data_IF_781185200947
#
_entry.id   IF_781185200947
#
_cell.length_a   1.000
_cell.length_b   1.000
_cell.length_c   1.000
_cell.angle_alpha   90.00
_cell.angle_beta   90.00
_cell.angle_gamma   90.00
#
_symmetry.space_group_name_H-M   'P 1'
#
loop_
_entity.id
_entity.type
_entity.pdbx_description
1 polymer ?
#
# COMPACT_ATOMS: atom_id res chain seq x y z
N UNK A 1 -9.17 -67.49 -53.65
CA UNK A 1 -8.45 -68.20 -52.65
C UNK A 1 -7.85 -67.70 -51.20
N UNK A 2 -8.89 -67.42 -50.22
CA UNK A 2 -10.01 -67.87 -49.80
C UNK A 2 -10.40 -67.34 -48.24
N UNK A 3 -11.68 -66.69 -48.92
CA UNK A 3 -12.58 -66.30 -47.46
C UNK A 3 -11.97 -66.13 -46.17
N UNK A 4 -12.40 -64.82 -45.22
CA UNK A 4 -13.34 -64.80 -44.46
C UNK A 4 -12.78 -65.25 -43.37
N UNK A 5 -12.88 -64.53 -42.08
CA UNK A 5 -13.65 -64.30 -40.86
C UNK A 5 -13.90 -62.88 -40.26
N UNK A 6 -14.90 -62.51 -40.08
CA UNK A 6 -15.11 -61.33 -39.45
C UNK A 6 -15.30 -61.18 -37.79
N UNK A 7 -15.21 -59.72 -37.50
CA UNK A 7 -15.86 -59.94 -36.00
C UNK A 7 -15.96 -57.96 -35.85
N UNK A 8 -16.80 -57.56 -36.15
CA UNK A 8 -17.84 -57.08 -34.74
C UNK A 8 -17.56 -55.80 -34.91
N UNK A 9 -19.08 -55.01 -35.15
CA UNK A 9 -19.25 -53.22 -35.37
C UNK A 9 -19.62 -53.34 -33.88
N UNK A 10 -18.82 -52.28 -33.24
CA UNK A 10 -19.24 -51.51 -32.24
C UNK A 10 -19.08 -49.92 -32.60
N UNK A 11 -20.37 -49.11 -33.09
CA UNK A 11 -20.34 -48.15 -33.32
C UNK A 11 -20.25 -47.13 -31.48
N UNK A 12 -19.89 -46.76 -31.16
CA UNK A 12 -20.26 -45.45 -30.05
C UNK A 12 -20.29 -44.04 -30.75
N UNK A 13 -21.45 -43.52 -30.76
CA UNK A 13 -21.91 -42.34 -30.97
C UNK A 13 -21.69 -41.30 -29.27
N UNK A 14 -20.28 -40.95 -29.34
CA UNK A 14 -20.34 -39.98 -28.55
C UNK A 14 -20.90 -38.60 -28.25
N UNK A 15 -22.19 -37.91 -27.78
CA UNK A 15 -22.60 -36.96 -27.76
C UNK A 15 -22.00 -36.32 -26.91
N UNK A 16 -21.43 -35.20 -27.53
CA UNK A 16 -20.75 -33.82 -26.69
C UNK A 16 -22.26 -33.03 -26.63
N UNK A 17 -22.39 -33.05 -25.24
CA UNK A 17 -23.19 -31.84 -25.10
C UNK A 17 -22.47 -31.04 -24.22
N UNK A 18 -22.17 -30.06 -25.15
CA UNK A 18 -22.03 -28.54 -24.62
C UNK A 18 -22.83 -27.43 -23.89
N UNK A 19 -22.19 -27.66 -22.37
CA UNK A 19 -22.92 -26.78 -21.35
C UNK A 19 -22.85 -25.86 -21.49
N UNK A 20 -23.31 -24.62 -22.25
CA UNK A 20 -23.20 -23.15 -21.95
C UNK A 20 -23.10 -22.78 -20.59
N UNK A 21 -22.62 -22.09 -19.72
CA UNK A 21 -22.66 -21.38 -18.40
C UNK A 21 -22.67 -20.07 -19.00
N UNK A 22 -23.93 -19.30 -18.16
CA UNK A 22 -24.55 -18.19 -18.37
C UNK A 22 -23.04 -17.23 -17.75
N UNK A 23 -22.14 -16.27 -18.38
CA UNK A 23 -21.38 -15.62 -17.76
C UNK A 23 -22.42 -14.48 -17.18
N UNK A 24 -22.15 -14.30 -15.91
CA UNK A 24 -22.68 -13.41 -14.64
C UNK A 24 -21.56 -12.30 -15.22
N UNK A 25 -21.90 -11.19 -16.30
CA UNK A 25 -20.93 -9.98 -15.98
C UNK A 25 -21.50 -9.39 -15.04
N UNK A 26 -20.98 -9.04 -13.91
CA UNK A 26 -21.20 -8.24 -12.76
C UNK A 26 -20.06 -6.74 -13.28
N UNK A 27 -20.84 -6.12 -13.62
CA UNK A 27 -20.09 -4.57 -14.13
C UNK A 27 -20.73 -3.75 -12.92
N UNK A 28 -20.00 -3.83 -11.75
CA UNK A 28 -20.28 -2.91 -10.98
C UNK A 28 -19.19 -1.51 -10.74
N UNK A 29 -20.33 -0.60 -12.03
CA UNK A 29 -19.59 0.63 -12.35
C UNK A 29 -19.93 1.73 -11.51
N UNK A 30 -18.90 1.69 -10.12
CA UNK A 30 -19.02 2.58 -9.54
C UNK A 30 -18.86 3.79 -9.99
N UNK A 31 -19.45 4.73 -10.64
CA UNK A 31 -18.91 6.45 -11.28
C UNK A 31 -18.27 7.04 -9.90
N UNK A 32 -17.59 6.87 -9.78
CA UNK A 32 -17.10 8.47 -9.00
C UNK A 32 -17.40 9.47 -9.92
N UNK A 33 -18.19 10.40 -9.11
CA UNK A 33 -18.03 11.74 -9.49
C UNK A 33 -16.58 12.62 -9.92
N UNK A 34 -16.56 12.60 -11.54
CA UNK A 34 -14.89 13.33 -11.37
C UNK A 34 -15.30 15.33 -11.17
N UNK A 35 -15.09 15.29 -10.23
CA UNK A 35 -15.07 16.70 -9.23
C UNK A 35 -14.31 17.40 -10.59
N UNK A 36 -14.73 18.12 -11.57
CA UNK A 36 -13.63 18.34 -12.85
C UNK A 36 -13.02 19.79 -12.69
N UNK A 37 -12.08 19.67 -11.89
CA UNK A 37 -11.37 20.65 -11.24
C UNK A 37 -9.68 19.77 -11.30
N UNK A 38 -8.87 20.91 -12.14
CA UNK A 38 -7.20 19.88 -12.06
C UNK A 38 -6.57 19.76 -10.16
N UNK A 39 -6.59 19.12 -10.06
CA UNK A 39 -6.28 18.64 -8.63
C UNK A 39 -4.81 19.60 -7.83
N UNK A 40 -4.54 20.03 -8.93
CA UNK A 40 -3.11 20.86 -8.37
C UNK A 40 -2.60 21.92 -9.86
N UNK A 41 -3.40 22.85 -9.78
CA UNK A 41 -3.15 23.90 -11.29
C UNK A 41 -2.22 24.60 -10.94
N UNK A 42 -1.62 24.70 -9.75
CA UNK A 42 -0.50 25.50 -9.11
C UNK A 42 0.69 24.25 -8.17
N UNK A 43 1.97 24.60 -8.19
CA UNK A 43 2.99 23.18 -7.99
C UNK A 43 2.14 23.89 -6.29
N UNK A 44 2.87 22.03 -6.10
CA UNK A 44 2.29 21.87 -4.43
C UNK A 44 3.22 22.73 -3.63
N UNK A 45 2.85 23.36 -2.55
CA UNK A 45 3.81 24.34 -1.40
C UNK A 45 3.58 23.80 -0.42
N UNK A 46 5.10 23.00 0.02
CA UNK A 46 4.77 22.45 2.06
C UNK A 46 6.24 21.69 2.12
N UNK A 47 5.74 21.25 2.98
CA UNK A 47 7.32 20.76 4.15
C UNK A 47 6.94 19.26 3.93
N UNK A 48 8.33 18.49 4.39
CA UNK A 48 8.71 17.10 4.29
C UNK A 48 9.59 17.08 5.38
N UNK A 49 9.18 15.67 5.93
CA UNK A 49 10.50 15.79 7.62
C UNK A 49 11.93 14.56 7.09
N UNK A 50 12.00 14.75 5.73
CA UNK A 50 12.86 13.88 5.69
C UNK A 50 14.29 14.38 5.69
N UNK A 51 14.56 15.97 4.98
CA UNK A 51 15.44 16.65 5.47
C UNK A 51 16.15 16.93 6.64
N UNK A 52 15.15 17.17 7.83
CA UNK A 52 15.10 17.17 9.05
C UNK A 52 15.30 16.32 9.99
N UNK A 53 15.02 15.35 9.60
CA UNK A 53 14.38 14.04 10.91
C UNK A 53 15.05 12.69 10.18
N UNK A 54 15.18 12.41 8.96
CA UNK A 54 15.50 11.29 7.96
C UNK A 54 14.23 10.42 8.17
N UNK A 55 14.40 8.84 8.64
CA UNK A 55 13.44 8.33 9.08
C UNK A 55 12.94 8.20 10.73
N UNK A 56 13.45 8.97 11.98
CA UNK A 56 13.00 9.22 12.82
C UNK A 56 12.03 10.01 13.70
N UNK A 57 11.49 11.11 13.24
CA UNK A 57 10.48 11.89 13.06
C UNK A 57 9.42 11.19 14.38
N UNK A 58 8.79 11.90 14.97
CA UNK A 58 7.57 11.63 15.86
C UNK A 58 6.48 12.34 16.14
N UNK A 59 5.90 12.05 16.32
CA UNK A 59 4.41 12.67 16.52
C UNK A 59 4.13 14.70 17.18
N UNK A 60 5.42 14.11 18.41
CA UNK A 60 5.65 15.42 19.07
C UNK A 60 6.35 16.67 17.84
N UNK A 61 7.22 15.87 17.64
CA UNK A 61 8.04 17.00 16.69
C UNK A 61 7.50 17.43 15.88
N UNK A 62 6.54 16.27 14.73
CA UNK A 62 5.20 16.67 13.82
C UNK A 62 4.66 17.72 13.92
N UNK A 63 3.61 17.75 15.43
CA UNK A 63 3.26 18.87 15.83
C UNK A 63 3.76 19.78 16.06
N UNK A 64 4.88 20.08 16.79
CA UNK A 64 5.70 21.51 16.58
C UNK A 64 6.26 21.69 15.21
N UNK A 65 6.68 21.40 14.40
CA UNK A 65 6.66 21.66 13.05
C UNK A 65 5.76 22.26 12.69
N UNK A 66 4.66 21.72 12.66
CA UNK A 66 3.10 22.09 11.81
C UNK A 66 2.87 23.23 12.76
N UNK A 67 2.96 23.54 13.62
CA UNK A 67 2.80 24.80 14.50
C UNK A 67 3.53 25.82 13.89
N UNK A 68 4.69 25.57 13.54
CA UNK A 68 6.00 26.76 13.16
C UNK A 68 5.36 26.51 12.17
N UNK A 69 5.08 25.84 11.31
CA UNK A 69 4.55 25.83 9.36
C UNK A 69 3.32 26.76 9.37
N UNK A 70 2.59 26.33 10.37
CA UNK A 70 1.09 27.42 10.04
C UNK A 70 1.60 28.61 10.39
N UNK A 71 2.23 29.04 11.65
CA UNK A 71 2.97 30.42 11.98
C UNK A 71 3.56 31.33 10.69
N UNK A 72 4.44 30.42 10.09
CA UNK A 72 5.72 31.21 9.18
C UNK A 72 5.42 31.10 7.89
N UNK A 73 4.87 29.65 7.64
CA UNK A 73 5.07 29.10 6.39
C UNK A 73 3.69 29.43 5.48
N UNK A 74 2.65 28.81 6.26
CA UNK A 74 1.35 28.47 5.53
C UNK A 74 0.94 30.28 4.96
N UNK A 75 1.19 31.45 5.67
CA UNK A 75 1.16 32.79 5.35
C UNK A 75 1.37 32.97 3.80
N UNK A 76 2.20 32.30 3.54
CA UNK A 76 2.83 32.45 2.04
C UNK A 76 2.73 31.16 1.11
N UNK A 77 1.69 30.18 1.89
CA UNK A 77 0.63 29.45 1.09
C UNK A 77 1.55 28.31 1.12
N UNK A 78 2.65 27.99 1.78
CA UNK A 78 2.76 26.35 2.07
C UNK A 78 2.03 25.19 2.95
N UNK A 79 1.38 24.26 2.13
CA UNK A 79 -0.16 24.46 2.75
C UNK A 79 0.08 22.28 2.93
N UNK A 80 1.05 21.59 2.55
CA UNK A 80 1.24 20.49 2.61
C UNK A 80 2.19 20.18 3.45
N UNK A 81 1.64 19.25 4.56
CA UNK A 81 2.98 18.90 5.23
C UNK A 81 3.08 17.63 5.66
N UNK A 82 4.08 16.92 5.31
CA UNK A 82 4.36 15.87 4.95
C UNK A 82 4.98 14.87 6.07
N UNK A 83 4.44 13.91 6.72
CA UNK A 83 5.44 13.17 7.87
C UNK A 83 6.38 11.95 6.26
N UNK A 84 7.62 12.07 6.16
CA UNK A 84 8.07 11.31 5.21
C UNK A 84 8.62 9.74 5.87
N UNK A 85 8.89 8.54 4.93
CA UNK A 85 9.42 6.94 5.26
C UNK A 85 9.62 6.95 6.21
N UNK A 86 9.69 5.83 7.05
CA UNK A 86 9.87 4.86 7.83
C UNK A 86 9.22 5.37 9.33
N UNK A 87 8.23 6.02 8.77
CA UNK A 87 6.77 6.19 10.11
C UNK A 87 6.56 5.05 10.89
N UNK A 88 6.11 3.64 9.76
CA UNK A 88 5.89 2.33 10.75
C UNK A 88 7.18 1.59 11.60
N UNK A 89 8.22 2.23 10.87
CA UNK A 89 9.51 1.39 11.77
C UNK A 89 9.70 1.71 13.55
N UNK A 90 9.12 1.09 14.08
CA UNK A 90 9.06 1.59 15.75
C UNK A 90 10.83 1.47 16.35
N UNK A 91 12.07 0.72 15.89
CA UNK A 91 13.20 1.24 16.16
C UNK A 91 13.78 2.33 15.22
N UNK A 92 13.57 2.87 14.64
CA UNK A 92 14.06 3.81 13.74
C UNK A 92 14.86 4.95 14.93
N UNK A 93 16.18 4.91 14.93
CA UNK A 93 16.77 5.52 15.80
C UNK A 93 18.25 6.55 15.33
N UNK A 94 18.29 6.37 13.83
CA UNK A 94 19.50 7.49 12.99
C UNK A 94 18.75 7.81 11.85
N UNK A 95 20.01 8.47 10.89
CA UNK A 95 19.71 8.45 9.42
C UNK A 95 19.90 7.29 8.38
N UNK A 96 20.24 5.97 8.96
CA UNK A 96 20.17 5.46 8.13
C UNK A 96 19.11 4.28 8.63
N UNK A 97 18.71 3.31 7.44
CA UNK A 97 17.98 2.27 7.63
C UNK A 97 18.13 1.34 8.13
N UNK A 98 17.82 0.76 9.18
CA UNK A 98 17.97 -0.32 10.13
C UNK A 98 17.97 -1.88 8.80
N UNK A 99 18.91 -2.26 8.80
CA UNK A 99 18.50 -3.77 8.46
C UNK A 99 17.45 -4.99 8.66
N UNK A 100 16.52 -5.60 8.20
CA UNK A 100 15.92 -6.25 8.68
C UNK A 100 15.20 -6.04 9.63
N UNK A 101 14.27 -4.66 9.66
CA UNK A 101 13.75 -4.24 10.83
C UNK A 101 12.39 -4.48 10.78
N UNK A 102 11.91 -5.00 11.98
CA UNK A 102 10.53 -5.59 12.04
C UNK A 102 9.95 -4.55 12.02
N UNK A 103 8.91 -4.24 11.13
CA UNK A 103 7.97 -2.90 10.96
C UNK A 103 6.46 -3.24 11.57
N UNK A 104 5.99 -2.01 12.01
CA UNK A 104 4.09 -1.90 12.12
C UNK A 104 3.75 -2.47 11.17
N UNK A 105 2.78 -3.69 10.86
CA UNK A 105 1.95 -3.70 9.88
C UNK A 105 0.62 -4.48 10.74
N UNK A 106 -0.75 -4.46 9.99
CA UNK A 106 -2.12 -5.16 10.30
C UNK A 106 -1.66 -6.62 9.84
N UNK A 107 -2.97 -7.21 10.52
CA UNK A 107 -2.67 -8.64 10.12
C UNK A 107 -3.04 -9.23 8.40
N UNK A 108 -3.23 -7.53 7.51
CA UNK A 108 -3.06 -7.93 5.99
C UNK A 108 -1.83 -7.13 5.35
N UNK A 109 -0.74 -7.64 6.77
CA UNK A 109 0.48 -6.50 5.86
C UNK A 109 0.59 -5.57 5.56
N UNK A 110 -0.31 -4.43 5.37
CA UNK A 110 -0.36 -3.08 5.71
C UNK A 110 0.13 -2.44 6.57
N UNK A 111 1.58 -1.11 6.65
CA UNK A 111 2.40 -0.51 7.44
C UNK A 111 1.17 0.10 8.04
N UNK A 112 1.71 0.07 9.20
CA UNK A 112 0.85 0.87 10.43
C UNK A 112 1.72 2.07 10.96
N UNK A 113 1.08 3.41 11.51
CA UNK A 113 2.68 3.72 12.12
C UNK A 113 2.70 3.13 13.62
N UNK A 114 4.16 3.48 13.97
CA UNK A 114 4.75 3.03 15.08
C UNK A 114 4.10 3.27 16.30
N UNK A 115 2.80 2.89 16.98
CA UNK A 115 2.37 3.63 17.94
C UNK A 115 3.33 4.17 19.40
N UNK A 116 4.78 3.75 19.19
CA UNK A 116 5.78 4.50 19.57
C UNK A 116 6.37 5.57 20.39
N UNK A 117 5.92 5.76 18.61
CA UNK A 117 6.45 7.45 18.34
C UNK A 117 5.59 7.94 17.57
N UNK A 118 4.00 7.12 16.98
CA UNK A 118 2.87 8.32 17.15
C UNK A 118 1.99 7.72 17.50
N UNK A 119 2.10 8.12 18.95
CA UNK A 119 1.06 7.12 19.91
C UNK A 119 -0.41 7.50 19.67
N UNK A 120 -0.78 8.81 18.64
CA UNK A 120 -2.57 8.65 18.48
C UNK A 120 -2.53 7.84 17.66
N UNK A 121 -1.92 7.12 17.18
CA UNK A 121 -2.07 5.55 15.62
C UNK A 121 -2.35 4.14 16.94
N UNK A 122 -2.10 4.82 18.50
CA UNK A 122 -2.69 3.47 19.06
C UNK A 122 -4.50 2.72 18.81
N UNK A 123 -4.07 1.35 19.25
CA UNK A 123 -5.44 0.96 18.98
C UNK A 123 -6.38 0.74 17.22
N UNK A 124 -5.29 0.72 16.58
CA UNK A 124 -5.54 0.93 14.82
C UNK A 124 -5.98 2.23 14.84
N UNK A 125 -5.91 3.40 15.28
CA UNK A 125 -6.30 4.71 14.80
C UNK A 125 -5.77 5.05 13.56
N UNK A 126 -4.66 4.91 13.11
CA UNK A 126 -3.44 5.02 12.31
C UNK A 126 -3.10 6.57 11.95
N UNK A 127 -2.99 7.34 11.35
CA UNK A 127 -2.69 9.00 11.29
C UNK A 127 -3.99 9.87 11.29
N UNK A 128 -5.43 8.84 11.39
CA UNK A 128 -6.23 9.70 11.15
C UNK A 128 -6.52 11.23 12.27
N UNK A 129 -5.63 11.09 13.97
CA UNK A 129 -5.77 12.06 14.61
C UNK A 129 -4.90 12.92 14.30
N UNK A 130 -3.12 12.44 14.37
CA UNK A 130 -2.74 13.47 13.51
C UNK A 130 -2.70 14.27 12.25
N UNK A 131 -3.30 13.45 11.18
CA UNK A 131 -3.97 14.66 10.28
C UNK A 131 -5.24 15.41 10.40
N UNK A 132 -6.21 15.27 11.74
CA UNK A 132 -6.99 15.64 12.14
C UNK A 132 -6.87 17.42 12.27
N UNK A 133 -5.38 17.05 13.41
CA UNK A 133 -4.51 18.28 13.98
C UNK A 133 -3.80 18.95 12.93
N UNK A 134 -3.28 18.51 11.82
CA UNK A 134 -2.60 19.45 10.53
C UNK A 134 -3.95 20.07 10.00
N UNK A 135 -5.13 19.50 9.87
CA UNK A 135 -6.20 19.99 9.30
C UNK A 135 -7.10 21.41 9.64
N UNK A 136 -6.82 21.05 11.09
CA UNK A 136 -7.01 21.88 11.90
C UNK A 136 -6.20 23.51 12.45
N UNK A 137 -4.96 23.34 11.42
CA UNK A 137 -3.96 24.16 11.34
C UNK A 137 -4.11 25.00 9.81
N UNK A 138 -5.20 24.36 9.24
CA UNK A 138 -5.24 24.91 7.60
C UNK A 138 -4.50 23.96 6.61
N UNK A 139 -3.76 23.32 6.77
CA UNK A 139 -2.57 22.36 5.78
C UNK A 139 -3.38 21.23 5.68
N UNK A 140 -2.99 20.30 4.94
CA UNK A 140 -3.13 18.96 3.96
C UNK A 140 -2.09 18.10 4.60
N UNK A 141 -2.50 17.28 5.04
CA UNK A 141 -1.86 16.09 5.63
C UNK A 141 -0.94 15.08 4.46
N UNK A 142 0.35 14.53 4.21
CA UNK A 142 1.12 14.11 3.34
C UNK A 142 1.43 13.04 4.49
N UNK A 143 1.54 11.63 3.57
CA UNK A 143 1.96 10.60 4.03
C UNK A 143 3.41 9.97 2.51
N UNK A 144 4.81 9.56 3.30
CA UNK A 144 5.01 8.94 2.23
C UNK A 144 5.08 7.00 1.78
N UNK A 145 5.07 6.43 0.82
CA UNK A 145 4.93 5.15 0.90
C UNK A 145 5.81 4.88 0.06
N UNK A 146 6.90 3.49 -0.01
CA UNK A 146 7.60 3.22 -0.37
C UNK A 146 6.55 1.95 -1.59
N UNK A 147 7.51 2.13 -2.89
CA UNK A 147 7.03 1.09 -3.86
C UNK A 147 7.12 -0.21 -3.22
N UNK A 148 5.61 -1.06 -3.28
CA UNK A 148 6.02 -2.33 -3.57
C UNK A 148 5.48 -3.39 -1.91
N UNK A 149 5.64 -4.57 -1.40
CA UNK A 149 4.75 -5.21 -0.76
C UNK A 149 6.44 -5.22 0.15
N UNK A 150 5.56 -5.42 2.25
CA UNK A 150 6.89 -5.26 2.89
C UNK A 150 7.45 -6.95 2.60
N UNK A 151 8.69 -6.71 2.81
CA UNK A 151 9.45 -7.87 2.90
C UNK A 151 8.85 -9.17 4.28
N UNK A 152 8.78 -8.24 5.13
CA UNK A 152 8.08 -8.98 6.48
C UNK A 152 6.50 -9.58 6.01
N UNK A 153 5.80 -8.85 5.22
CA UNK A 153 4.31 -9.27 4.81
C UNK A 153 4.80 -10.64 3.81
N UNK A 154 5.49 -10.96 3.07
CA UNK A 154 6.36 -11.98 2.12
C UNK A 154 6.85 -12.92 3.28
N UNK A 155 7.55 -12.81 3.71
CA UNK A 155 7.98 -13.56 5.21
C UNK A 155 6.55 -14.79 5.76
N UNK A 156 6.34 -13.61 6.29
CA UNK A 156 4.63 -14.08 7.45
C UNK A 156 4.01 -14.49 6.41
N UNK A 157 3.99 -14.60 5.00
CA UNK A 157 2.72 -14.67 4.01
C UNK A 157 1.79 -14.08 4.40
N UNK A 158 1.51 -12.84 4.60
CA UNK A 158 0.02 -12.35 5.56
C UNK A 158 -1.00 -12.75 4.27
N UNK A 159 -2.41 -12.46 4.38
CA UNK A 159 -3.42 -12.41 3.56
C UNK A 159 -3.75 -11.11 3.03
N UNK A 160 -3.94 -11.24 1.81
CA UNK A 160 -4.09 -10.20 1.08
C UNK A 160 -5.88 -9.27 1.14
N UNK A 161 -6.20 -8.19 1.95
CA UNK A 161 -7.44 -8.11 2.14
C UNK A 161 -8.42 -8.13 0.69
N UNK A 162 -9.78 -8.90 1.17
CA UNK A 162 -10.45 -8.48 0.10
C UNK A 162 -9.89 -9.65 -0.80
N UNK A 163 -9.19 -10.66 -0.79
CA UNK A 163 -8.92 -11.93 -2.26
C UNK A 163 -9.12 -13.49 -1.57
N UNK A 164 -8.28 -13.72 -2.09
CA UNK A 164 -7.96 -15.19 -1.96
C UNK A 164 -6.01 -15.31 -1.74
N UNK A 165 -5.96 -14.50 -2.48
CA UNK A 165 -4.44 -14.51 -2.68
C UNK A 165 -3.50 -14.19 -1.17
N UNK A 166 -2.15 -14.40 -0.88
CA UNK A 166 -1.51 -14.37 0.06
C UNK A 166 -0.34 -12.97 -0.21
N UNK A 167 0.60 -13.06 0.18
CA UNK A 167 1.74 -11.81 0.14
C UNK A 167 2.87 -12.69 -0.60
N UNK A 168 3.14 -13.76 -0.55
CA UNK A 168 3.84 -14.43 -1.35
C UNK A 168 3.49 -14.98 -2.84
N UNK A 169 2.67 -15.02 -3.19
CA UNK A 169 1.52 -15.05 -4.47
C UNK A 169 1.84 -13.91 -5.54
N UNK A 170 2.26 -12.70 -4.99
CA UNK A 170 2.12 -11.09 -5.41
C UNK A 170 3.80 -11.11 -5.51
N UNK A 171 4.70 -11.18 -4.74
CA UNK A 171 5.86 -10.52 -4.63
C UNK A 171 7.09 -10.86 -5.75
N UNK A 172 7.23 -9.97 -6.46
CA UNK A 172 8.52 -9.93 -6.97
C UNK A 172 9.58 -9.85 -5.97
N UNK A 173 10.30 -11.24 -5.78
CA UNK A 173 11.44 -10.99 -5.10
C UNK A 173 12.84 -10.60 -5.74
N UNK A 174 12.55 -10.40 -7.06
CA UNK A 174 13.84 -9.72 -7.72
C UNK A 174 13.55 -8.71 -8.03
N UNK A 175 12.80 -7.93 -7.58
CA UNK A 175 12.29 -6.32 -7.54
C UNK A 175 12.90 -5.48 -6.51
N UNK A 176 14.23 -5.70 -5.75
CA UNK A 176 14.14 -4.77 -4.66
C UNK A 176 14.75 -3.51 -4.91
N UNK A 177 15.08 -2.67 -3.85
CA UNK A 177 15.45 -1.38 -3.85
C UNK A 177 16.94 -1.39 -3.04
N UNK A 178 17.61 -0.85 -3.44
CA UNK A 178 19.47 -0.98 -3.37
C UNK A 178 19.42 -0.11 -1.63
N UNK A 179 19.17 0.64 -1.35
CA UNK A 179 18.67 1.54 -0.52
C UNK A 179 18.05 1.38 0.60
N UNK A 180 16.84 1.00 0.02
CA UNK A 180 15.72 0.30 1.43
C UNK A 180 15.77 -1.04 1.45
N UNK A 181 15.75 -1.65 2.49
CA UNK A 181 15.49 -2.92 2.89
C UNK A 181 13.59 -3.85 3.01
N UNK A 182 13.11 -2.92 3.01
CA UNK A 182 12.00 -2.92 3.46
C UNK A 182 10.89 -3.77 2.52
N UNK A 183 11.13 -3.27 1.09
CA UNK A 183 9.63 -3.70 0.50
C UNK A 183 10.90 -4.78 -0.40
N UNK A 184 9.70 -5.34 -1.02
CA UNK A 184 10.00 -6.20 -2.80
C UNK A 184 8.90 -5.48 -3.61
N UNK A 185 9.45 -5.80 -4.81
CA UNK A 185 8.62 -5.30 -5.76
C UNK A 185 7.10 -6.24 -6.31
N UNK A 186 6.09 -6.00 -6.47
CA UNK A 186 4.75 -6.21 -6.96
C UNK A 186 4.72 -6.98 -7.92
N UNK A 187 4.40 -8.57 -8.31
CA UNK A 187 4.45 -8.76 -9.42
C UNK A 187 2.70 -8.64 -10.33
N UNK A 188 2.42 -7.92 -11.10
CA UNK A 188 1.62 -7.34 -11.96
C UNK A 188 1.05 -7.66 -13.35
N UNK A 189 1.55 -9.29 -13.48
CA UNK A 189 0.79 -10.02 -14.48
C UNK A 189 -0.51 -11.03 -14.18
#
# INVERSE_FOLDING_TARGET
MDSNRRRLLTASLAATATASLPSFAFAATSKVPASGGALAPTPPMGWNSWNSFGPTITEAQALENADIMAAKLLPFGYSVFTVDIQWYEPNANSYTYRKDAELTMDQYGRLQPAPNRFPSAQNGAGFKRLADQIHKRGMKFGIHLMRGIPRQAVRLNTPILGTKLRAQDIADTKAICEWNGDMYGVDMT
#
